data_IF_021322106889
#
_entry.id   IF_021322106889
#
_cell.length_a   1.000
_cell.length_b   1.000
_cell.length_c   1.000
_cell.angle_alpha   90.00
_cell.angle_beta   90.00
_cell.angle_gamma   90.00
#
_symmetry.space_group_name_H-M   'P 1'
#
loop_
_entity.id
_entity.type
_entity.pdbx_description
1 polymer ?
#
# COMPACT_ATOMS: atom_id res chain seq x y z
N UNK A 1 32.12 -35.09 5.19
CA UNK A 1 29.97 -34.72 4.82
C UNK A 1 29.99 -34.17 6.12
N UNK A 2 30.61 -33.78 7.33
CA UNK A 2 30.04 -33.23 9.04
C UNK A 2 29.77 -32.08 8.87
N UNK A 3 30.93 -30.77 8.18
CA UNK A 3 30.76 -29.63 8.50
C UNK A 3 29.65 -28.87 7.87
N UNK A 4 28.71 -29.88 6.94
CA UNK A 4 27.04 -28.95 6.49
C UNK A 4 26.22 -28.92 7.20
N UNK A 5 26.14 -29.70 7.97
CA UNK A 5 24.99 -29.73 9.68
C UNK A 5 25.01 -29.05 10.45
N UNK A 6 26.13 -28.75 11.11
CA UNK A 6 26.25 -27.23 11.79
C UNK A 6 26.10 -25.98 11.02
N UNK A 7 26.80 -25.59 10.14
CA UNK A 7 26.55 -24.66 9.16
C UNK A 7 25.23 -24.34 9.30
N UNK A 8 23.82 -25.57 8.67
CA UNK A 8 22.30 -25.57 8.79
C UNK A 8 21.60 -25.38 10.06
N UNK A 9 22.21 -25.68 11.05
CA UNK A 9 21.93 -25.47 12.58
C UNK A 9 22.24 -23.92 12.80
N UNK A 10 23.40 -23.50 12.50
CA UNK A 10 23.87 -21.98 13.07
C UNK A 10 23.20 -21.07 12.78
N UNK A 11 23.18 -21.63 11.22
CA UNK A 11 21.98 -20.69 9.97
C UNK A 11 20.45 -20.51 10.70
N UNK A 12 20.07 -21.48 10.65
CA UNK A 12 18.71 -21.81 11.23
C UNK A 12 18.48 -20.56 12.55
N UNK A 13 19.67 -20.95 13.56
CA UNK A 13 19.16 -20.39 14.86
C UNK A 13 19.36 -18.58 14.74
N UNK A 14 20.11 -18.33 13.56
CA UNK A 14 20.50 -16.98 13.57
C UNK A 14 19.25 -16.12 12.53
N UNK A 15 18.90 -16.86 11.80
CA UNK A 15 17.09 -16.69 11.83
C UNK A 15 16.25 -16.74 12.44
N UNK A 16 16.27 -17.30 13.25
CA UNK A 16 15.07 -17.58 14.13
C UNK A 16 15.23 -16.46 15.17
N UNK A 17 16.40 -15.74 15.45
CA UNK A 17 17.07 -14.84 16.47
C UNK A 17 16.84 -13.47 15.58
N UNK A 18 16.78 -13.49 14.62
CA UNK A 18 16.68 -11.78 13.68
C UNK A 18 15.17 -11.90 13.87
N UNK A 19 14.38 -12.96 13.17
CA UNK A 19 12.89 -12.91 13.25
C UNK A 19 12.19 -12.44 15.00
N UNK A 20 12.85 -13.47 15.24
CA UNK A 20 12.53 -12.98 17.21
C UNK A 20 12.38 -11.48 17.46
N UNK A 21 13.64 -10.92 17.21
CA UNK A 21 14.54 -9.29 17.38
C UNK A 21 13.43 -8.46 16.46
N UNK A 22 12.93 -8.68 15.23
CA UNK A 22 12.38 -8.33 14.48
C UNK A 22 10.69 -8.01 15.09
N UNK A 23 9.83 -9.37 15.42
CA UNK A 23 8.70 -9.11 15.92
C UNK A 23 8.50 -9.40 17.43
N UNK A 24 9.42 -9.12 18.04
CA UNK A 24 9.56 -9.06 19.51
C UNK A 24 9.20 -7.77 19.86
N UNK A 25 8.85 -6.61 19.39
CA UNK A 25 8.20 -5.10 19.34
C UNK A 25 6.54 -5.27 19.51
N UNK A 26 6.75 -6.12 18.21
CA UNK A 26 5.47 -6.41 17.96
C UNK A 26 4.41 -7.63 19.11
N UNK A 27 4.96 -8.55 19.14
CA UNK A 27 4.66 -9.56 20.41
C UNK A 27 3.98 -8.43 21.60
N UNK A 28 4.99 -8.08 22.29
CA UNK A 28 4.80 -7.36 23.21
C UNK A 28 3.77 -6.02 22.88
N UNK A 29 3.58 -5.20 21.98
CA UNK A 29 2.46 -4.59 21.91
C UNK A 29 0.78 -5.18 21.82
N UNK A 30 1.11 -6.34 21.09
CA UNK A 30 -0.15 -7.24 20.94
C UNK A 30 -0.86 -8.13 22.50
N UNK A 31 0.57 -8.01 23.12
CA UNK A 31 0.47 -8.74 24.28
C UNK A 31 -0.53 -7.72 25.05
N UNK A 32 0.42 -6.47 25.36
CA UNK A 32 -0.36 -5.30 26.34
C UNK A 32 -1.64 -4.31 25.63
N UNK A 33 -2.15 -5.32 24.66
CA UNK A 33 -2.83 -4.75 23.75
C UNK A 33 -4.10 -5.67 24.75
N UNK A 34 -3.90 -6.51 25.55
CA UNK A 34 -4.90 -7.59 26.80
C UNK A 34 -4.65 -7.15 27.86
N UNK A 35 -3.68 -6.28 28.23
CA UNK A 35 -3.32 -5.81 29.81
C UNK A 35 -4.72 -4.87 30.35
N UNK A 36 -5.16 -5.06 31.70
CA UNK A 36 -5.56 -4.19 32.13
C UNK A 36 -5.22 -2.65 32.73
N UNK A 37 -4.06 -3.14 32.68
CA UNK A 37 -3.36 -1.94 33.06
C UNK A 37 -3.47 -0.51 32.37
N UNK A 38 -3.65 0.62 32.36
CA UNK A 38 -3.37 1.82 31.53
C UNK A 38 -1.85 1.94 31.70
N UNK A 39 -1.19 1.29 32.31
CA UNK A 39 0.20 2.35 31.99
C UNK A 39 1.18 1.04 31.80
N UNK A 40 1.80 1.22 30.50
CA UNK A 40 2.86 -0.42 29.90
C UNK A 40 3.55 -0.70 31.15
N UNK A 41 3.95 -1.90 31.29
CA UNK A 41 4.91 -2.27 31.85
C UNK A 41 4.61 -3.44 32.93
N UNK A 42 3.40 -3.24 33.73
CA UNK A 42 2.80 -4.20 34.88
C UNK A 42 1.90 -4.59 34.49
N UNK A 43 1.73 -6.71 34.48
CA UNK A 43 0.69 -7.19 33.86
C UNK A 43 -0.15 -7.21 34.89
N UNK A 44 -1.34 -6.21 34.50
CA UNK A 44 -2.88 -6.36 35.94
C UNK A 44 -3.80 -7.32 35.28
N UNK A 45 -3.57 -8.43 34.57
CA UNK A 45 -4.97 -9.05 34.31
C UNK A 45 -5.12 -9.01 32.90
N UNK A 46 -6.31 -9.73 32.08
CA UNK A 46 -6.68 -10.09 31.16
C UNK A 46 -8.03 -8.74 30.73
N UNK A 47 -8.12 -8.46 29.94
CA UNK A 47 -9.43 -7.64 29.08
C UNK A 47 -9.33 -7.68 27.98
N UNK A 48 -10.38 -7.46 27.44
CA UNK A 48 -10.78 -7.21 26.37
C UNK A 48 -11.32 -5.37 25.92
N UNK A 49 -11.76 -4.97 27.05
CA UNK A 49 -12.05 -3.48 27.36
C UNK A 49 -12.06 -2.62 26.48
N UNK A 50 -10.23 -2.95 26.07
CA UNK A 50 -9.90 -1.90 25.32
C UNK A 50 -10.65 -1.79 23.56
N UNK A 51 -10.61 -2.72 23.39
CA UNK A 51 -11.57 -3.23 22.10
C UNK A 51 -12.49 -2.86 22.29
N UNK A 52 -13.59 -2.70 23.20
CA UNK A 52 -15.12 -2.49 23.33
C UNK A 52 -15.36 -0.74 22.82
N UNK A 53 -14.02 0.01 23.43
CA UNK A 53 -13.67 1.39 23.69
C UNK A 53 -13.46 1.82 22.29
N UNK A 54 -12.64 1.19 21.80
CA UNK A 54 -12.38 1.34 20.11
C UNK A 54 -13.50 0.93 19.26
N UNK A 55 -14.39 0.44 19.38
CA UNK A 55 -15.76 0.48 18.81
C UNK A 55 -16.78 1.44 19.16
N UNK A 56 -16.69 2.52 20.29
CA UNK A 56 -17.09 3.30 20.33
C UNK A 56 -16.59 4.35 20.60
N UNK A 57 -15.41 4.61 20.25
CA UNK A 57 -15.06 5.90 19.81
C UNK A 57 -15.51 6.39 18.18
N UNK A 58 -16.14 6.96 18.57
CA UNK A 58 -16.91 7.81 16.79
C UNK A 58 -15.61 8.63 16.29
N UNK A 59 -14.06 8.73 16.91
CA UNK A 59 -13.63 9.86 16.09
C UNK A 59 -11.96 8.69 15.47
N UNK A 60 -12.00 7.37 15.94
CA UNK A 60 -10.96 6.72 15.42
C UNK A 60 -12.15 6.05 13.92
N UNK A 61 -13.23 5.30 14.26
CA UNK A 61 -14.45 4.74 13.86
C UNK A 61 -14.45 5.99 12.15
N UNK A 62 -14.75 6.91 12.54
CA UNK A 62 -13.99 8.33 11.67
C UNK A 62 -12.84 8.32 10.75
N UNK A 63 -11.61 8.18 11.20
CA UNK A 63 -10.82 8.21 10.69
C UNK A 63 -10.18 6.61 10.19
N UNK A 64 -10.55 5.66 10.43
CA UNK A 64 -10.95 4.45 9.32
C UNK A 64 -11.70 4.17 8.35
N UNK A 65 -12.69 5.00 8.09
CA UNK A 65 -13.86 5.36 7.46
C UNK A 65 -13.08 6.51 6.25
N UNK A 66 -12.15 7.15 6.85
CA UNK A 66 -11.42 8.34 5.75
C UNK A 66 -10.50 8.25 5.05
N UNK A 67 -9.82 7.05 6.26
CA UNK A 67 -8.41 6.40 5.37
C UNK A 67 -9.05 4.74 4.29
N UNK A 68 -10.08 4.36 4.66
CA UNK A 68 -10.75 3.73 3.89
C UNK A 68 -10.85 4.14 1.97
N UNK A 69 -11.88 5.02 2.29
CA UNK A 69 -12.50 5.86 1.20
C UNK A 69 -11.66 6.66 0.41
N UNK A 70 -10.27 7.51 1.15
CA UNK A 70 -9.14 7.47 0.57
C UNK A 70 -8.34 6.45 -0.35
N UNK A 71 -7.86 5.82 0.06
CA UNK A 71 -7.37 4.65 -0.10
C UNK A 71 -7.59 3.62 -1.47
N UNK A 72 -8.83 3.29 -1.26
CA UNK A 72 -10.14 2.95 -2.10
C UNK A 72 -9.86 4.06 -3.76
N UNK A 73 -10.66 5.08 -3.56
CA UNK A 73 -10.63 6.01 -4.61
C UNK A 73 -8.77 6.30 -4.65
N UNK A 74 -7.74 6.72 -4.32
CA UNK A 74 -6.94 7.03 -4.81
C UNK A 74 -5.96 5.39 -5.17
N UNK A 75 -6.40 4.08 -5.12
CA UNK A 75 -5.77 2.67 -5.77
C UNK A 75 -6.28 2.67 -6.84
N UNK A 76 -7.90 3.34 -7.00
CA UNK A 76 -8.35 2.76 -8.47
C UNK A 76 -8.66 3.87 -9.57
N UNK A 77 -7.99 5.16 -9.11
CA UNK A 77 -7.47 6.08 -9.38
C UNK A 77 -6.32 6.03 -10.15
N UNK A 78 -5.03 5.87 -9.28
CA UNK A 78 -4.04 5.69 -9.58
C UNK A 78 -3.94 4.30 -10.60
N UNK A 79 -4.94 3.06 -10.35
CA UNK A 79 -4.21 2.50 -11.66
C UNK A 79 -4.63 2.66 -12.69
N UNK A 80 -5.73 2.88 -12.51
CA UNK A 80 -6.08 3.55 -14.13
C UNK A 80 -5.49 4.41 -14.87
N UNK A 81 -4.67 5.39 -14.17
CA UNK A 81 -3.56 6.01 -14.78
C UNK A 81 -2.30 5.13 -14.54
N UNK A 82 -1.88 4.74 -13.91
CA UNK A 82 -0.61 3.80 -14.02
C UNK A 82 -0.90 3.27 -15.58
N UNK A 83 -1.76 2.42 -15.22
CA UNK A 83 -2.14 1.57 -16.53
C UNK A 83 -1.79 1.93 -18.04
N UNK A 84 -2.39 3.40 -18.05
CA UNK A 84 -2.88 3.85 -19.27
C UNK A 84 -1.08 4.61 -19.78
N UNK A 85 -0.43 4.56 -18.89
CA UNK A 85 0.77 5.78 -18.72
C UNK A 85 1.20 4.35 -19.31
N UNK A 86 1.66 3.21 -18.51
CA UNK A 86 2.43 1.96 -18.52
C UNK A 86 2.09 1.68 -20.12
N UNK A 87 1.19 1.75 -20.41
CA UNK A 87 0.67 1.99 -22.19
C UNK A 87 1.43 2.85 -23.00
N UNK A 88 1.12 3.96 -22.51
CA UNK A 88 1.64 4.74 -23.10
C UNK A 88 3.25 4.87 -23.37
N UNK A 89 4.52 4.62 -22.27
CA UNK A 89 5.38 4.60 -21.51
C UNK A 89 5.65 3.18 -22.65
N UNK A 90 5.08 1.63 -22.47
CA UNK A 90 5.38 0.68 -23.67
C UNK A 90 5.37 1.09 -25.16
N UNK A 91 4.92 1.78 -25.66
CA UNK A 91 4.77 2.60 -26.92
C UNK A 91 5.53 3.54 -27.45
N UNK A 92 6.56 3.98 -26.33
CA UNK A 92 7.53 5.00 -26.73
C UNK A 92 9.29 4.58 -27.22
N UNK A 93 9.42 5.22 -28.03
CA UNK A 93 11.32 5.10 -28.55
C UNK A 93 11.78 4.74 -26.73
N UNK A 94 12.87 4.09 -27.35
CA UNK A 94 13.69 3.62 -25.88
C UNK A 94 14.22 4.82 -25.17
N UNK A 95 14.79 6.06 -25.80
CA UNK A 95 15.26 7.05 -25.40
C UNK A 95 14.06 7.86 -24.19
N UNK A 96 12.77 8.13 -24.74
CA UNK A 96 11.66 8.48 -24.40
C UNK A 96 11.01 7.88 -22.90
N UNK A 97 11.19 6.71 -23.64
CA UNK A 97 10.79 5.53 -22.17
C UNK A 97 11.81 5.46 -21.47
N UNK A 98 13.23 5.47 -21.04
CA UNK A 98 13.84 5.52 -20.26
C UNK A 98 13.80 6.58 -19.28
N UNK A 99 13.22 8.05 -19.77
CA UNK A 99 13.27 9.41 -19.05
C UNK A 99 12.09 9.12 -18.64
N UNK A 100 11.09 8.69 -18.92
CA UNK A 100 9.81 8.94 -18.08
C UNK A 100 10.07 7.58 -17.08
N UNK A 101 10.49 6.16 -17.21
CA UNK A 101 11.32 5.56 -16.23
C UNK A 101 11.98 6.16 -15.07
N UNK A 102 12.80 6.99 -15.47
CA UNK A 102 13.38 7.60 -14.71
C UNK A 102 13.25 8.29 -14.04
N UNK A 103 12.14 9.27 -14.40
CA UNK A 103 10.92 9.97 -13.48
C UNK A 103 10.30 9.26 -12.27
N UNK A 104 10.23 8.40 -12.74
CA UNK A 104 9.07 7.91 -11.95
C UNK A 104 9.68 7.16 -10.73
N UNK A 105 10.93 6.56 -11.19
CA UNK A 105 12.17 6.01 -10.18
C UNK A 105 12.62 7.14 -9.07
N UNK A 106 12.85 8.23 -9.72
CA UNK A 106 12.88 9.58 -9.27
C UNK A 106 11.79 9.67 -7.79
N UNK A 107 10.78 9.73 -8.09
CA UNK A 107 9.52 9.76 -7.41
C UNK A 107 8.91 8.81 -6.32
N UNK A 108 9.61 7.49 -5.94
CA UNK A 108 10.07 6.31 -5.54
C UNK A 108 11.39 6.68 -4.34
N UNK A 109 12.10 6.83 -5.04
CA UNK A 109 13.28 7.29 -4.18
C UNK A 109 12.94 8.11 -3.45
N UNK A 110 12.66 9.55 -3.59
CA UNK A 110 12.29 10.53 -2.72
C UNK A 110 11.75 10.30 -1.44
N UNK A 111 12.51 10.73 -0.32
CA UNK A 111 11.89 10.84 1.38
C UNK A 111 10.23 10.95 0.73
N UNK A 112 9.47 10.25 1.82
CA UNK A 112 7.66 10.87 1.82
C UNK A 112 7.42 12.44 2.39
N UNK A 113 8.26 12.66 3.20
CA UNK A 113 8.53 14.08 4.26
C UNK A 113 8.79 15.23 3.03
N UNK A 114 9.90 14.85 1.52
CA UNK A 114 9.69 16.13 0.57
C UNK A 114 8.37 16.10 -0.51
N UNK A 115 8.38 14.85 -0.27
CA UNK A 115 7.08 14.96 -1.75
C UNK A 115 5.80 15.24 -0.85
N UNK A 116 5.11 15.24 0.59
CA UNK A 116 4.48 15.75 1.28
C UNK A 116 4.61 17.07 1.16
N UNK A 117 5.81 17.79 1.66
CA UNK A 117 5.70 19.26 1.60
C UNK A 117 5.67 19.86 0.25
N UNK A 118 6.30 19.30 -0.31
CA UNK A 118 6.50 19.67 -2.13
C UNK A 118 4.75 19.98 -2.26
N UNK A 119 4.23 19.14 -2.26
CA UNK A 119 2.65 19.12 -2.31
C UNK A 119 1.88 19.94 -1.69
N UNK A 120 2.07 20.04 -0.32
CA UNK A 120 1.65 21.28 0.46
C UNK A 120 1.98 22.39 -0.50
N UNK A 121 3.33 22.99 -0.48
CA UNK A 121 3.77 24.17 -1.60
C UNK A 121 2.66 24.27 -2.34
N UNK A 122 2.73 23.17 -3.29
CA UNK A 122 2.19 23.77 -4.81
C UNK A 122 0.41 23.32 -3.93
N UNK A 123 -0.11 22.75 -3.82
CA UNK A 123 -1.60 23.28 -3.52
C UNK A 123 -1.48 24.48 -2.65
N UNK A 124 -0.84 24.86 -2.15
CA UNK A 124 -1.18 26.28 -1.27
C UNK A 124 -0.79 27.43 -2.56
N UNK A 125 -0.45 27.34 -3.53
CA UNK A 125 -0.18 28.05 -4.50
C UNK A 125 -1.91 28.33 -5.77
N UNK A 126 -2.47 27.37 -5.23
CA UNK A 126 -3.71 27.39 -6.04
C UNK A 126 -4.83 28.02 -4.96
N UNK A 127 -5.56 29.10 -4.31
CA UNK A 127 -6.34 29.53 -3.16
C UNK A 127 -7.08 29.23 -3.71
N UNK A 128 -7.93 28.69 -4.60
CA UNK A 128 -9.15 28.20 -4.65
C UNK A 128 -9.30 26.42 -4.09
N UNK A 129 -7.92 26.20 -4.14
CA UNK A 129 -7.99 24.86 -3.35
C UNK A 129 -7.49 24.31 -1.87
N UNK A 130 -8.73 24.92 -1.41
CA UNK A 130 -8.13 24.73 0.28
C UNK A 130 -7.80 22.94 0.50
N UNK A 131 -7.03 22.52 1.58
CA UNK A 131 -6.52 21.48 2.34
C UNK A 131 -7.66 20.32 2.83
N UNK A 132 -7.90 19.32 2.19
CA UNK A 132 -8.93 18.61 2.84
C UNK A 132 -8.86 17.29 1.96
N UNK A 133 -10.14 16.65 1.51
CA UNK A 133 -10.63 15.24 0.57
C UNK A 133 -9.39 15.70 -0.41
N UNK A 134 -9.91 16.24 -1.20
CA UNK A 134 -9.49 16.59 -2.60
C UNK A 134 -8.34 16.38 -2.55
N UNK A 135 -7.56 17.07 -2.14
CA UNK A 135 -5.91 17.60 -1.89
C UNK A 135 -5.11 16.14 -1.60
N UNK A 136 -5.82 15.11 -0.18
CA UNK A 136 -5.06 14.37 0.40
C UNK A 136 -5.81 13.10 -0.84
N UNK A 137 -6.49 13.41 -1.55
CA UNK A 137 -6.47 11.94 -2.54
C UNK A 137 -6.02 12.44 -3.65
N UNK A 138 -5.52 13.56 -4.51
CA UNK A 138 -4.78 13.94 -5.03
C UNK A 138 -3.26 13.71 -4.64
N UNK A 139 -2.84 13.78 -3.76
CA UNK A 139 -1.71 13.45 -2.72
C UNK A 139 -1.36 11.72 -3.29
N UNK A 140 -2.64 11.21 -2.61
CA UNK A 140 -2.18 9.80 -2.73
C UNK A 140 -2.11 9.03 -4.10
N UNK A 141 -2.87 9.43 -5.16
CA UNK A 141 -2.82 9.55 -6.79
C UNK A 141 -1.39 9.47 -7.05
N UNK A 142 -1.06 10.76 -6.73
CA UNK A 142 0.59 11.39 -7.19
C UNK A 142 1.59 9.80 -6.69
N UNK A 143 1.57 9.55 -5.20
CA UNK A 143 2.49 8.69 -4.49
C UNK A 143 2.04 7.49 -5.17
N UNK A 144 0.96 6.90 -5.85
CA UNK A 144 0.54 5.70 -6.34
C UNK A 144 1.05 5.09 -7.72
N UNK A 145 0.60 6.25 -8.49
CA UNK A 145 0.95 6.17 -10.44
C UNK A 145 2.26 5.21 -10.07
N UNK A 146 3.55 5.77 -9.93
CA UNK A 146 4.98 5.32 -10.43
C UNK A 146 4.89 3.55 -9.83
N UNK A 147 4.26 3.29 -8.68
CA UNK A 147 4.20 1.77 -8.91
C UNK A 147 3.37 0.96 -9.14
N UNK A 148 1.91 1.70 -9.34
CA UNK A 148 1.15 1.06 -10.42
C UNK A 148 2.26 0.65 -12.09
N UNK A 149 2.80 1.81 -12.46
CA UNK A 149 3.27 1.73 -13.62
C UNK A 149 4.59 0.17 -13.80
N UNK A 150 5.48 0.48 -12.49
CA UNK A 150 6.06 -0.76 -12.48
C UNK A 150 5.34 -2.33 -12.02
N UNK A 151 4.61 -2.31 -11.89
CA UNK A 151 3.50 -3.33 -11.68
C UNK A 151 3.22 -3.78 -12.92
N UNK A 152 2.63 -2.70 -13.88
CA UNK A 152 2.09 -3.13 -15.00
C UNK A 152 2.70 -3.65 -16.85
N UNK A 153 4.02 -2.02 -16.36
CA UNK A 153 4.90 -1.80 -17.64
C UNK A 153 5.58 -3.60 -17.56
N UNK A 154 5.80 -4.40 -16.82
CA UNK A 154 6.82 -5.79 -16.69
C UNK A 154 6.11 -6.49 -17.27
N UNK A 155 4.64 -6.75 -16.73
CA UNK A 155 3.69 -7.60 -18.12
C UNK A 155 3.42 -7.03 -19.15
N UNK A 156 3.71 -6.01 -19.64
CA UNK A 156 3.07 -4.97 -21.19
C UNK A 156 4.56 -5.67 -21.72
N UNK A 157 5.93 -5.81 -21.40
CA UNK A 157 6.88 -6.18 -21.98
C UNK A 157 6.92 -7.92 -21.93
N UNK A 158 6.08 -8.26 -21.26
CA UNK A 158 6.08 -10.05 -21.37
C UNK A 158 5.57 -10.43 -22.49
N UNK A 159 4.44 -9.70 -23.22
CA UNK A 159 3.67 -9.98 -24.37
C UNK A 159 4.35 -10.14 -25.37
N UNK A 160 3.88 -11.00 -26.45
CA UNK A 160 4.54 -11.03 -27.78
C UNK A 160 4.39 -10.30 -28.42
N UNK A 161 5.79 -9.30 -28.85
CA UNK A 161 5.45 -8.38 -29.87
C UNK A 161 4.04 -8.49 -30.92
N UNK A 162 4.17 -9.38 -31.74
CA UNK A 162 3.34 -9.62 -32.72
C UNK A 162 1.35 -10.23 -32.21
N UNK A 163 1.45 -10.18 -30.92
CA UNK A 163 0.01 -10.41 -30.58
C UNK A 163 -0.58 -9.88 -31.11
N UNK A 164 -0.60 -8.40 -31.53
CA UNK A 164 -1.41 -7.26 -31.89
C UNK A 164 -1.41 -7.33 -33.28
N UNK A 165 -0.67 -7.83 -34.01
CA UNK A 165 -0.18 -7.55 -35.78
C UNK A 165 -1.45 -9.26 -35.70
N UNK A 166 -1.31 -10.36 -35.20
CA UNK A 166 -1.80 -11.33 -35.46
C UNK A 166 -3.35 -11.21 -34.98
N UNK A 167 -3.81 -10.49 -33.92
CA UNK A 167 -4.86 -10.33 -33.70
C UNK A 167 -5.86 -9.46 -34.74
N UNK A 168 -5.23 -8.74 -35.60
CA UNK A 168 -5.48 -7.73 -36.63
C UNK A 168 -5.84 -8.32 -37.64
N UNK A 169 -4.90 -9.46 -38.23
CA UNK A 169 -4.82 -10.64 -39.37
C UNK A 169 -5.91 -10.95 -39.32
N UNK A 170 -6.16 -11.44 -37.99
CA UNK A 170 -7.67 -12.07 -37.89
C UNK A 170 -9.00 -11.43 -37.89
N UNK A 171 -9.05 -10.21 -37.85
CA UNK A 171 -9.76 -9.40 -38.19
C UNK A 171 -10.30 -8.49 -37.38
N UNK A 172 -9.56 -8.47 -36.10
CA UNK A 172 -9.79 -7.44 -35.25
C UNK A 172 -9.55 -5.91 -35.32
N UNK A 173 -10.31 -5.49 -34.54
CA UNK A 173 -10.02 -3.68 -35.03
C UNK A 173 -9.28 -3.82 -33.22
N UNK A 174 -8.25 -2.50 -33.67
CA UNK A 174 -7.02 -2.29 -32.71
C UNK A 174 -8.14 -2.12 -30.87
N UNK A 175 -9.19 -1.61 -31.07
CA UNK A 175 -9.77 -1.40 -29.82
C UNK A 175 -10.53 -2.99 -29.65
N UNK A 176 -10.76 -3.48 -30.35
CA UNK A 176 -11.06 -5.39 -30.00
C UNK A 176 -9.96 -6.10 -29.30
N UNK A 177 -8.70 -5.67 -29.90
CA UNK A 177 -6.90 -6.48 -29.82
C UNK A 177 -7.00 -6.08 -28.49
N UNK A 178 -7.12 -4.34 -28.24
CA UNK A 178 -6.92 -3.83 -26.70
C UNK A 178 -7.21 -4.64 -25.62
N UNK A 179 -9.08 -4.65 -25.91
CA UNK A 179 -9.30 -5.07 -24.37
C UNK A 179 -10.12 -6.76 -24.50
N UNK A 180 -9.86 -7.58 -25.59
CA UNK A 180 -10.39 -8.54 -25.55
C UNK A 180 -9.14 -9.66 -25.28
N UNK A 181 -8.07 -9.39 -25.83
CA UNK A 181 -6.40 -9.85 -25.70
C UNK A 181 -5.38 -9.33 -24.75
N UNK A 182 -4.86 -7.79 -25.29
CA UNK A 182 -3.83 -7.14 -23.71
C UNK A 182 -4.00 -6.98 -22.95
N UNK A 183 -5.41 -6.55 -22.65
CA UNK A 183 -6.04 -6.19 -21.47
C UNK A 183 -6.24 -7.25 -20.17
N UNK A 184 -6.71 -8.29 -20.89
CA UNK A 184 -6.82 -9.52 -20.09
C UNK A 184 -5.41 -9.94 -19.43
N UNK A 185 -4.23 -10.27 -20.77
CA UNK A 185 -3.02 -10.54 -20.31
C UNK A 185 -2.10 -9.72 -18.99
N UNK A 186 -2.51 -8.43 -19.54
CA UNK A 186 -1.62 -7.78 -18.24
C UNK A 186 -2.87 -7.54 -17.12
N UNK A 187 -3.91 -8.04 -16.83
CA UNK A 187 -5.12 -8.08 -15.55
C UNK A 187 -3.79 -8.32 -14.50
N UNK A 188 -3.09 -9.48 -14.01
CA UNK A 188 -2.46 -9.45 -12.89
C UNK A 188 -1.39 -8.62 -13.03
N UNK A 189 -0.93 -8.41 -13.57
CA UNK A 189 -0.11 -6.27 -13.40
C UNK A 189 -0.80 -5.61 -12.53
N UNK A 190 -2.17 -5.18 -13.63
CA UNK A 190 -2.76 -4.47 -12.97
C UNK A 190 -3.52 -4.46 -11.90
N UNK A 191 -3.93 -5.63 -11.17
CA UNK A 191 -4.23 -6.42 -10.02
C UNK A 191 -3.20 -6.26 -8.97
N UNK A 192 -2.03 -6.31 -9.36
CA UNK A 192 -0.89 -6.10 -8.32
C UNK A 192 -0.47 -4.99 -7.97
N UNK A 193 -0.48 -4.01 -9.05
CA UNK A 193 -0.78 -2.29 -9.07
C UNK A 193 -1.94 -1.91 -7.92
N UNK A 194 -2.95 -1.99 -8.46
CA UNK A 194 -3.99 -1.78 -7.53
C UNK A 194 -4.22 -2.41 -6.10
N UNK A 195 -3.33 -3.57 -5.50
CA UNK A 195 -3.07 -3.43 -4.42
C UNK A 195 -2.28 -2.95 -3.65
N UNK A 196 -0.82 -3.27 -4.32
CA UNK A 196 -0.04 -2.02 -3.94
C UNK A 196 -0.24 -0.71 -3.38
N UNK A 197 -0.74 0.04 -4.54
CA UNK A 197 -1.44 1.28 -4.11
C UNK A 197 -1.98 1.33 -3.06
N UNK A 198 -2.92 0.36 -3.22
CA UNK A 198 -4.03 0.39 -1.66
C UNK A 198 -3.23 0.32 -0.60
N UNK A 199 -2.54 -0.45 -0.03
CA UNK A 199 -1.80 -0.74 0.64
C UNK A 199 -0.58 0.43 1.44
N UNK A 200 -0.70 0.81 0.09
CA UNK A 200 0.39 2.09 0.36
C UNK A 200 0.14 3.42 1.07
N UNK A 201 -1.58 3.78 0.48
CA UNK A 201 -2.13 4.76 0.66
C UNK A 201 -2.92 4.21 1.91
N UNK A 202 -2.93 3.13 2.51
CA UNK A 202 -3.73 2.67 3.85
C UNK A 202 -3.19 3.40 4.62
N UNK A 203 -1.37 3.19 4.63
CA UNK A 203 -0.87 2.99 5.85
C UNK A 203 0.18 4.27 5.93
N UNK A 204 0.11 5.06 4.81
CA UNK A 204 1.03 6.64 4.35
C UNK A 204 0.30 7.41 6.05
N UNK A 205 1.17 7.98 6.59
CA UNK A 205 1.42 8.81 7.62
C UNK A 205 1.62 10.22 7.10
N UNK A 206 3.13 10.26 6.27
CA UNK A 206 3.40 11.87 6.22
C UNK A 206 3.00 12.57 4.71
N UNK A 207 2.30 11.87 3.71
CA UNK A 207 1.52 12.99 3.01
C UNK A 207 0.06 13.37 3.46
N UNK A 208 -0.08 12.00 3.68
CA UNK A 208 -1.43 12.47 4.73
C UNK A 208 -1.65 13.56 5.69
N UNK A 209 -0.42 13.76 6.30
CA UNK A 209 -0.58 14.76 7.32
C UNK A 209 -0.35 16.15 7.11
N UNK A 210 0.63 16.31 5.81
CA UNK A 210 0.91 17.93 4.88
C UNK A 210 -0.63 18.03 4.58
N UNK A 211 -1.26 16.95 3.79
CA UNK A 211 -1.90 17.71 2.27
C UNK A 211 -3.72 17.27 3.44
N UNK A 212 -3.86 16.70 4.78
CA UNK A 212 -5.59 16.58 4.96
C UNK A 212 -5.78 17.79 5.41
N UNK A 213 -5.56 18.63 5.61
CA UNK A 213 -5.95 19.76 5.95
C UNK A 213 -6.87 19.72 7.58
N UNK A 214 -7.75 21.00 7.77
CA UNK A 214 -7.94 20.82 9.13
C UNK A 214 -9.68 20.46 9.23
N UNK A 215 -9.94 19.33 10.37
CA UNK A 215 -11.34 18.44 10.38
C UNK A 215 -11.24 17.19 9.68
N UNK A 216 -10.60 16.75 8.62
CA UNK A 216 -10.21 15.78 8.37
C UNK A 216 -8.98 14.44 8.96
N UNK A 217 -9.15 13.00 9.12
CA UNK A 217 -8.00 12.60 9.98
C UNK A 217 -8.14 11.12 9.87
N UNK A 218 -6.55 10.83 9.16
CA UNK A 218 -6.85 9.64 8.85
C UNK A 218 -6.48 9.07 9.91
N UNK A 219 -6.24 7.30 9.64
CA UNK A 219 -6.20 6.19 10.90
C UNK A 219 -4.63 6.21 11.37
N UNK A 220 -3.79 6.25 10.57
CA UNK A 220 -2.21 6.98 10.94
C UNK A 220 -2.26 8.39 11.31
N UNK A 221 -2.75 9.41 11.00
CA UNK A 221 -2.95 10.63 11.91
C UNK A 221 -3.39 10.67 13.26
N UNK A 222 -4.44 9.79 13.53
CA UNK A 222 -5.13 9.04 14.78
C UNK A 222 -4.49 8.90 15.46
N UNK A 223 -3.27 7.87 15.12
CA UNK A 223 -2.87 6.99 16.01
C UNK A 223 -1.54 8.17 16.35
N UNK A 224 -0.57 8.67 15.27
CA UNK A 224 0.23 9.37 15.86
C UNK A 224 -0.05 10.51 17.08
N UNK A 225 -1.47 11.07 16.69
CA UNK A 225 -1.94 12.07 17.75
C UNK A 225 -1.87 11.84 18.51
N UNK A 226 -2.62 10.08 18.65
CA UNK A 226 -2.70 9.11 20.17
C UNK A 226 -1.33 9.19 20.81
N UNK A 227 -0.25 8.71 20.16
CA UNK A 227 0.73 8.22 20.75
C UNK A 227 1.80 9.94 21.43
N UNK A 228 1.32 10.77 20.62
CA UNK A 228 1.79 11.89 21.59
C UNK A 228 1.35 12.14 22.77
N UNK A 229 0.16 12.12 23.12
CA UNK A 229 -0.19 11.99 24.25
C UNK A 229 -0.04 11.28 25.22
N UNK A 230 0.92 10.05 24.96
CA UNK A 230 1.25 8.83 25.98
C UNK A 230 0.82 7.83 24.93
N UNK A 231 1.58 6.81 25.42
CA UNK A 231 1.48 5.45 25.02
C UNK A 231 -0.07 4.65 25.54
N UNK A 232 -1.32 5.20 25.53
CA UNK A 232 -2.56 3.84 26.25
C UNK A 232 -2.26 2.58 25.51
N UNK A 233 -2.80 1.64 26.09
CA UNK A 233 -3.49 0.56 25.71
C UNK A 233 -4.44 0.57 25.03
N UNK A 234 -5.39 1.55 24.48
CA UNK A 234 -6.15 1.62 23.61
C UNK A 234 -5.10 1.74 22.16
N UNK A 235 -3.99 2.45 22.40
CA UNK A 235 -3.74 2.59 21.07
C UNK A 235 -3.21 0.70 20.83
N UNK A 236 -2.12 0.34 21.59
CA UNK A 236 -2.02 -1.40 21.63
C UNK A 236 -2.86 -1.88 20.74
N UNK A 237 -4.54 -1.88 21.40
CA UNK A 237 -5.75 -2.14 20.88
C UNK A 237 -6.08 -1.85 19.51
N UNK A 238 -5.73 -0.67 18.72
CA UNK A 238 -6.09 -0.23 17.71
C UNK A 238 -5.20 -0.65 16.69
N UNK A 239 -3.76 -0.65 16.73
CA UNK A 239 -2.50 -1.14 16.15
C UNK A 239 -2.75 -2.61 16.09
N UNK A 240 -3.08 -3.49 16.98
CA UNK A 240 -3.26 -5.03 17.27
C UNK A 240 -4.33 -5.24 16.35
N UNK A 241 -5.26 -4.55 15.94
CA UNK A 241 -6.36 -4.69 15.06
C UNK A 241 -6.23 -4.75 13.71
N UNK A 242 -5.47 -3.68 13.54
CA UNK A 242 -5.07 -3.14 12.61
C UNK A 242 -3.95 -4.25 11.69
N UNK A 243 -3.08 -4.64 12.37
CA UNK A 243 -2.06 -5.82 12.03
C UNK A 243 -2.54 -7.13 11.79
N UNK A 244 -3.91 -7.48 12.55
CA UNK A 244 -4.89 -8.29 12.25
C UNK A 244 -5.35 -8.35 10.75
N UNK A 245 -5.94 -7.03 10.54
CA UNK A 245 -6.59 -7.39 9.41
C UNK A 245 -5.23 -7.25 8.15
N UNK A 246 -4.23 -6.57 8.52
CA UNK A 246 -3.29 -6.45 7.07
C UNK A 246 -2.93 -8.58 7.01
N UNK A 247 -2.87 -8.43 8.20
CA UNK A 247 -2.51 -10.28 7.75
C UNK A 247 -3.33 -10.77 7.35
N UNK A 248 -4.47 -10.71 7.75
CA UNK A 248 -5.58 -11.77 6.82
C UNK A 248 -6.03 -11.24 5.47
N UNK A 249 -6.13 -9.83 5.11
CA UNK A 249 -5.47 -9.30 3.64
C UNK A 249 -4.49 -9.84 3.30
N UNK A 250 -3.39 -10.23 3.52
CA UNK A 250 -2.35 -10.83 3.35
C UNK A 250 -2.43 -12.27 3.04
N UNK A 251 -2.99 -12.94 3.61
CA UNK A 251 -3.07 -14.56 3.32
C UNK A 251 -4.30 -14.49 2.10
N UNK A 252 -5.58 -13.85 2.31
CA UNK A 252 -6.52 -13.88 1.36
C UNK A 252 -5.91 -13.75 -0.25
N UNK A 253 -4.78 -12.22 -0.52
CA UNK A 253 -4.33 -11.96 -1.18
C UNK A 253 -3.59 -13.19 -2.12
N UNK A 254 -2.76 -13.85 -1.32
CA UNK A 254 -2.02 -14.90 -1.33
C UNK A 254 -2.80 -16.19 -1.88
N UNK A 255 -3.86 -16.88 -1.39
CA UNK A 255 -4.21 -17.74 -1.90
C UNK A 255 -5.26 -17.42 -3.11
N UNK A 256 -5.96 -16.33 -3.16
CA UNK A 256 -6.68 -15.84 -4.86
C UNK A 256 -5.60 -16.15 -5.72
N UNK A 257 -4.44 -15.53 -5.33
CA UNK A 257 -2.96 -15.31 -6.58
C UNK A 257 -2.33 -16.43 -6.90
N UNK A 258 -2.27 -18.07 -5.85
CA UNK A 258 -1.79 -19.19 -6.37
C UNK A 258 -2.57 -19.80 -6.86
N UNK A 259 -4.16 -19.35 -7.04
CA UNK A 259 -5.17 -20.28 -7.53
C UNK A 259 -4.97 -20.25 -8.78
N UNK A 260 -4.75 -18.35 -9.07
CA UNK A 260 -4.64 -17.89 -10.61
C UNK A 260 -3.75 -18.38 -11.54
N UNK A 261 -2.64 -18.74 -11.16
CA UNK A 261 -1.33 -19.08 -11.20
C UNK A 261 -1.65 -20.89 -11.40
N UNK A 262 -1.87 -21.61 -10.39
CA UNK A 262 -2.51 -23.39 -10.73
C UNK A 262 -3.76 -23.71 -12.27
N UNK A 263 -4.52 -22.34 -12.47
CA UNK A 263 -5.28 -22.58 -13.35
C UNK A 263 -5.06 -22.32 -14.39
N UNK A 264 -3.50 -21.86 -14.83
CA UNK A 264 -3.24 -21.50 -16.00
C UNK A 264 -2.03 -22.85 -17.13
N UNK A 265 -1.83 -23.69 -15.79
CA UNK A 265 -1.25 -24.99 -16.05
C UNK A 265 -2.36 -25.61 -16.46
#
# INVERSE_FOLDING_TARGET
MVKKGYSKIISNIYIVLIFLFLYLPIIVLVINSFNKSKFGGVWNGFTLDWYMQLFKDKSIILSLYNTIIVATLASVIATSIGTLASIGINSMTSRYKSVMLNLSYISMINPDIVIGVSLLSFFSLFQFLKLGYVTLILAHITLCVPYVVFAVLPKLQQLNPNLSEAAQDLGATPTQTFFKIILPEIKPGIISGMIMSFTLSLDDFIISFFTTGAGISTLSIKVYSMTKRGVSPKINALTTLMLLVIIILMIIIQIRSSKSEKNRY
#
